data_IF_921296851197
#
_entry.id   IF_921296851197
#
_cell.length_a   1.000
_cell.length_b   1.000
_cell.length_c   1.000
_cell.angle_alpha   90.00
_cell.angle_beta   90.00
_cell.angle_gamma   90.00
#
_symmetry.space_group_name_H-M   'P 1'
#
loop_
_entity.id
_entity.type
_entity.pdbx_description
1 polymer ?
#
# COMPACT_ATOMS: atom_id res chain seq x y z
N UNK A 1 -7.21 17.09 3.54
CA UNK A 1 -6.63 16.33 2.75
C UNK A 1 -7.97 16.64 1.40
N UNK A 2 -7.70 17.31 0.21
CA UNK A 2 -8.24 17.32 -0.74
C UNK A 2 -9.07 16.35 -1.56
N UNK A 3 -8.78 15.64 -1.78
CA UNK A 3 -8.76 13.90 -2.47
C UNK A 3 -9.90 13.34 -2.61
N UNK A 4 -11.14 13.42 -3.60
CA UNK A 4 -12.33 13.75 -3.33
C UNK A 4 -12.56 11.91 -3.15
N UNK A 5 -11.84 10.80 -3.63
CA UNK A 5 -12.13 9.58 -3.17
C UNK A 5 -12.33 9.24 -1.60
N UNK A 6 -11.25 10.11 -0.86
CA UNK A 6 -10.98 9.83 0.40
C UNK A 6 -11.93 10.79 1.16
N UNK A 7 -12.36 12.07 0.67
CA UNK A 7 -13.39 12.46 1.11
C UNK A 7 -14.44 11.82 0.80
N UNK A 8 -15.07 11.37 -0.44
CA UNK A 8 -16.56 10.47 -0.39
C UNK A 8 -16.45 9.45 0.39
N UNK A 9 -15.10 8.91 0.99
CA UNK A 9 -15.11 7.86 1.85
C UNK A 9 -15.47 8.28 3.32
N UNK A 10 -15.10 9.17 3.69
CA UNK A 10 -15.79 9.63 4.93
C UNK A 10 -17.32 9.83 5.35
N UNK A 11 -17.77 9.91 3.84
CA UNK A 11 -19.44 9.75 3.83
C UNK A 11 -20.34 9.07 3.74
N UNK A 12 -19.52 7.78 3.97
CA UNK A 12 -19.66 6.70 3.55
C UNK A 12 -19.52 5.86 5.00
N UNK A 13 -21.01 4.89 5.69
CA UNK A 13 -20.61 4.28 7.19
C UNK A 13 -19.46 2.97 6.95
N UNK A 14 -18.61 3.25 6.17
CA UNK A 14 -17.75 1.95 6.49
C UNK A 14 -16.50 2.06 6.70
N UNK A 15 -16.03 0.83 7.20
CA UNK A 15 -14.35 0.56 8.14
C UNK A 15 -13.23 1.44 8.01
N UNK A 16 -13.05 1.87 6.27
CA UNK A 16 -12.16 2.58 6.37
C UNK A 16 -11.68 3.54 6.75
N UNK A 17 -12.73 4.73 7.51
CA UNK A 17 -12.02 5.64 7.97
C UNK A 17 -11.55 5.47 9.16
N UNK A 18 -12.15 4.06 10.38
CA UNK A 18 -10.85 3.97 11.06
C UNK A 18 -9.92 2.98 10.89
N UNK A 19 -9.67 2.11 9.26
CA UNK A 19 -8.70 1.93 8.74
C UNK A 19 -7.78 2.98 8.76
N UNK A 20 -7.88 3.72 7.74
CA UNK A 20 -7.22 5.15 7.78
C UNK A 20 -6.75 5.50 8.98
N UNK A 21 -7.31 6.25 10.08
CA UNK A 21 -6.72 6.60 11.57
C UNK A 21 -6.02 5.43 12.11
N UNK A 22 -5.72 4.60 12.01
CA UNK A 22 -4.87 3.52 12.71
C UNK A 22 -3.53 2.83 11.61
N UNK A 23 -3.95 3.44 10.53
CA UNK A 23 -3.02 3.20 9.51
C UNK A 23 -2.00 4.04 9.57
N UNK A 24 -2.59 5.92 9.54
CA UNK A 24 -1.41 6.92 9.38
C UNK A 24 -1.32 7.02 10.60
N UNK A 25 -2.28 6.40 11.31
CA UNK A 25 -1.62 6.38 13.17
C UNK A 25 -0.35 5.61 13.38
N UNK A 26 -0.43 4.36 12.73
CA UNK A 26 1.10 3.42 12.56
C UNK A 26 1.87 4.05 12.19
N UNK A 27 1.97 4.67 11.05
CA UNK A 27 3.03 5.42 10.01
C UNK A 27 3.83 6.51 10.72
N UNK A 28 2.34 7.19 11.21
CA UNK A 28 3.19 8.56 11.88
C UNK A 28 3.94 8.13 13.54
N UNK A 29 3.44 7.44 14.17
CA UNK A 29 4.08 7.19 15.61
C UNK A 29 5.57 6.16 14.83
N UNK A 30 5.63 5.35 14.14
CA UNK A 30 6.70 4.99 12.74
C UNK A 30 7.27 6.12 12.89
N UNK A 31 7.23 6.81 11.61
CA UNK A 31 8.08 8.23 11.23
C UNK A 31 8.46 8.84 12.60
N UNK A 32 7.74 9.51 13.33
CA UNK A 32 8.68 10.56 14.64
C UNK A 32 9.47 8.80 15.59
N UNK A 33 9.65 8.03 15.57
CA UNK A 33 10.08 7.02 16.10
C UNK A 33 11.59 7.13 15.61
N UNK A 34 11.01 6.68 14.32
CA UNK A 34 12.50 6.71 13.20
C UNK A 34 13.77 7.75 12.88
N UNK A 35 12.57 8.94 12.76
CA UNK A 35 13.59 10.09 12.33
C UNK A 35 13.63 11.03 13.52
N UNK A 36 12.76 10.88 15.22
CA UNK A 36 13.05 11.67 15.95
C UNK A 36 13.68 10.58 16.93
N UNK A 37 12.82 10.74 18.22
CA UNK A 37 13.83 10.13 19.58
C UNK A 37 13.70 8.85 19.92
N UNK A 38 13.59 7.63 18.75
CA UNK A 38 13.99 6.11 18.86
C UNK A 38 13.42 5.94 19.63
N UNK A 39 12.14 5.89 20.37
CA UNK A 39 11.42 5.20 22.03
C UNK A 39 11.03 4.08 21.57
N UNK A 40 11.46 2.89 22.52
CA UNK A 40 10.47 1.45 22.45
C UNK A 40 8.98 1.54 22.20
N UNK A 41 8.49 2.76 23.23
CA UNK A 41 7.17 2.22 23.61
C UNK A 41 6.70 2.82 22.23
N UNK A 42 7.18 3.59 21.40
CA UNK A 42 6.64 4.21 19.84
C UNK A 42 6.38 3.21 18.82
N UNK A 43 7.77 2.23 18.94
CA UNK A 43 7.68 1.25 18.13
C UNK A 43 6.49 0.04 18.61
N UNK A 44 6.27 -0.28 19.58
CA UNK A 44 5.02 -0.62 20.28
C UNK A 44 3.97 -0.21 19.90
N UNK A 45 3.63 0.93 20.19
CA UNK A 45 2.50 1.57 19.57
C UNK A 45 2.48 1.51 18.56
N UNK A 46 3.48 1.82 17.47
CA UNK A 46 3.07 1.26 15.34
C UNK A 46 2.84 0.07 15.75
N UNK A 47 3.71 -1.02 16.07
CA UNK A 47 2.81 -2.22 16.28
C UNK A 47 1.27 -2.65 16.01
N UNK A 48 0.91 -1.98 17.52
CA UNK A 48 -0.72 -1.88 18.40
C UNK A 48 -1.68 -1.39 17.09
N UNK A 49 -1.16 -0.11 16.98
CA UNK A 49 -1.78 0.59 15.75
C UNK A 49 -1.98 -0.41 14.52
N UNK A 50 -0.81 -0.62 14.17
CA UNK A 50 -0.64 -1.72 12.99
C UNK A 50 -1.60 -3.28 13.15
N UNK A 51 -1.89 -3.89 13.97
CA UNK A 51 -2.19 -4.93 15.01
C UNK A 51 -4.33 -4.18 14.50
N UNK A 52 -4.66 -3.41 14.79
CA UNK A 52 -5.77 -2.80 15.14
C UNK A 52 -6.00 -2.54 13.08
N UNK A 53 -5.02 -2.09 12.54
CA UNK A 53 -5.35 -1.61 11.22
C UNK A 53 -5.37 -2.92 10.56
N UNK A 54 -4.86 -4.09 10.88
CA UNK A 54 -5.46 -5.40 10.56
C UNK A 54 -6.47 -6.14 11.04
N UNK A 55 -6.95 -5.76 11.76
CA UNK A 55 -8.22 -6.17 12.44
C UNK A 55 -9.14 -5.78 11.69
N UNK A 56 -8.89 -4.15 10.91
CA UNK A 56 -10.35 -3.57 10.86
C UNK A 56 -10.23 -4.10 9.39
N UNK A 57 -9.30 -3.91 8.68
CA UNK A 57 -8.95 -4.83 7.06
C UNK A 57 -7.97 -5.59 6.88
N UNK A 58 -8.03 -6.89 6.15
CA UNK A 58 -7.47 -7.60 5.19
C UNK A 58 -6.25 -7.12 4.68
N UNK A 59 -6.73 -5.81 3.94
CA UNK A 59 -5.42 -5.54 3.08
C UNK A 59 -4.09 -4.91 3.65
N UNK A 60 -4.32 -4.88 5.41
CA UNK A 60 -3.05 -4.53 5.91
C UNK A 60 -2.49 -5.80 6.50
N UNK A 61 -2.73 -6.85 5.96
CA UNK A 61 -2.04 -8.34 6.29
C UNK A 61 -0.97 -7.96 6.24
N UNK A 62 0.02 -8.14 7.53
CA UNK A 62 2.10 -8.16 7.30
C UNK A 62 2.03 -6.61 7.29
N UNK A 63 1.72 -5.41 7.66
CA UNK A 63 2.06 -3.95 7.71
C UNK A 63 3.02 -4.48 8.96
N UNK A 64 2.81 -4.80 9.89
CA UNK A 64 3.40 -4.81 11.05
C UNK A 64 5.14 -5.35 10.86
N UNK A 65 4.73 -6.65 10.07
CA UNK A 65 5.83 -7.38 9.44
C UNK A 65 6.84 -6.35 8.20
N UNK A 66 6.10 -6.04 7.62
CA UNK A 66 6.44 -4.86 6.75
C UNK A 66 7.19 -3.92 7.26
N UNK A 67 6.75 -3.31 8.26
CA UNK A 67 7.25 -2.06 8.76
C UNK A 67 8.86 -2.31 9.72
N UNK A 68 8.81 -3.76 10.40
CA UNK A 68 9.84 -4.37 10.94
C UNK A 68 10.60 -4.68 9.99
N UNK A 69 10.62 -4.90 8.78
CA UNK A 69 11.65 -4.83 7.47
C UNK A 69 12.21 -3.79 7.11
N UNK A 70 11.53 -2.23 7.21
CA UNK A 70 12.10 -1.37 7.15
C UNK A 70 13.31 -0.97 8.25
N UNK A 71 12.99 -1.05 9.17
CA UNK A 71 13.65 -0.92 10.22
C UNK A 71 14.96 -1.79 10.55
N UNK A 72 15.17 -2.92 9.96
CA UNK A 72 16.31 -3.94 9.94
C UNK A 72 16.83 -3.72 8.47
N UNK A 73 16.62 -2.94 8.00
CA UNK A 73 16.53 -2.23 6.47
C UNK A 73 17.41 -1.10 6.55
N UNK A 74 17.26 -0.43 7.68
CA UNK A 74 17.77 0.82 7.99
C UNK A 74 19.02 0.93 8.62
N UNK A 75 20.09 1.07 7.47
CA UNK A 75 21.67 0.73 7.19
C UNK A 75 22.48 1.77 8.75
N UNK A 76 21.91 2.83 9.10
CA UNK A 76 22.20 3.52 9.90
C UNK A 76 22.19 3.15 11.56
N UNK A 77 21.56 2.08 11.74
CA UNK A 77 20.94 2.10 13.52
C UNK A 77 22.73 0.89 13.80
N UNK A 78 22.69 0.43 14.98
CA UNK A 78 23.39 -0.70 15.61
C UNK A 78 22.32 -1.54 15.64
N UNK A 79 22.91 -2.96 14.79
CA UNK A 79 22.17 -3.93 14.62
C UNK A 79 20.93 -4.40 15.66
N UNK A 80 21.54 -4.97 17.12
CA UNK A 80 20.90 -4.94 18.48
C UNK A 80 19.41 -4.11 18.13
N UNK A 81 19.63 -2.46 18.17
CA UNK A 81 18.35 -1.78 17.94
C UNK A 81 17.48 -1.77 17.14
N UNK A 82 18.18 -2.20 15.90
CA UNK A 82 17.22 -2.89 15.16
C UNK A 82 16.03 -3.60 14.64
N UNK A 83 16.50 -4.98 15.89
CA UNK A 83 16.19 -6.13 16.12
C UNK A 83 14.99 -5.81 16.96
N UNK A 84 15.75 -4.87 18.22
CA UNK A 84 14.76 -4.55 19.64
C UNK A 84 13.51 -3.65 18.94
N UNK A 85 13.36 -2.88 18.13
CA UNK A 85 12.49 -1.94 17.02
C UNK A 85 11.53 -2.90 16.53
N UNK A 86 12.18 -3.83 15.95
CA UNK A 86 11.47 -4.90 15.10
C UNK A 86 10.86 -5.94 15.79
N UNK A 87 11.51 -6.53 16.61
CA UNK A 87 10.75 -7.15 18.07
C UNK A 87 9.66 -6.45 18.49
N UNK A 88 9.87 -5.01 18.92
CA UNK A 88 8.94 -4.38 19.47
C UNK A 88 7.52 -3.93 18.87
N UNK A 89 8.00 -3.60 17.84
CA UNK A 89 6.40 -3.74 16.31
C UNK A 89 5.87 -5.01 16.27
N UNK A 90 6.72 -6.05 16.11
CA UNK A 90 6.19 -7.37 16.28
C UNK A 90 5.32 -7.99 17.05
N UNK A 91 6.12 -7.35 18.39
CA UNK A 91 5.53 -8.10 19.74
C UNK A 91 3.74 -6.76 19.99
N UNK A 92 3.88 -5.93 19.73
CA UNK A 92 2.43 -4.61 19.36
C UNK A 92 1.85 -5.48 18.55
N UNK A 93 2.18 -5.91 17.31
CA UNK A 93 1.49 -6.23 16.53
C UNK A 93 0.49 -7.54 17.09
N UNK A 94 1.10 -8.84 17.55
CA UNK A 94 0.90 -9.51 18.39
C UNK A 94 -0.16 -9.03 19.14
N UNK A 95 0.35 -8.48 20.07
CA UNK A 95 -0.80 -7.97 21.49
C UNK A 95 -2.33 -7.65 20.95
N UNK A 96 -2.73 -7.40 19.74
CA UNK A 96 -3.56 -7.08 19.01
C UNK A 96 -4.74 -8.08 18.74
N UNK A 97 -3.42 -8.66 17.55
CA UNK A 97 -4.15 -9.85 17.10
C UNK A 97 -4.33 -11.13 17.17
N UNK A 98 -3.46 -11.41 18.23
CA UNK A 98 -3.53 -13.13 19.59
C UNK A 98 -4.62 -13.11 20.11
N UNK A 99 -5.12 -11.94 20.71
CA UNK A 99 -6.49 -12.46 21.66
C UNK A 99 -7.99 -12.37 20.96
N UNK A 100 -7.78 -11.98 19.50
CA UNK A 100 -8.38 -12.27 18.70
C UNK A 100 -8.84 -13.55 18.04
N UNK A 101 -7.58 -13.62 17.66
CA UNK A 101 -7.38 -15.41 17.12
C UNK A 101 -7.53 -16.48 17.81
N UNK A 102 -7.23 -16.18 19.34
CA UNK A 102 -7.38 -17.53 20.40
C UNK A 102 -9.14 -17.11 20.77
N UNK A 103 -9.82 -16.40 20.79
CA UNK A 103 -11.07 -15.98 21.17
C UNK A 103 -11.65 -17.15 19.82
N UNK A 104 -11.64 -16.47 18.37
CA UNK A 104 -12.00 -17.36 17.50
C UNK A 104 -11.83 -18.77 17.34
N UNK A 105 -11.07 -19.15 17.88
CA UNK A 105 -10.75 -20.47 17.67
C UNK A 105 -11.02 -21.06 18.71
N UNK A 106 -11.24 -20.63 19.82
CA UNK A 106 -12.30 -21.58 21.01
C UNK A 106 -13.55 -21.41 20.98
N UNK A 107 -14.22 -20.70 19.68
CA UNK A 107 -15.37 -20.34 19.10
C UNK A 107 -15.88 -21.19 18.44
N UNK A 108 -14.76 -21.52 17.23
CA UNK A 108 -14.98 -22.50 16.31
C UNK A 108 -14.10 -23.32 15.98
N UNK A 109 -13.16 -23.66 16.99
CA UNK A 109 -12.42 -25.03 17.28
C UNK A 109 -11.50 -25.09 15.73
N UNK A 110 -11.54 -23.75 14.79
CA UNK A 110 -10.76 -23.58 13.56
C UNK A 110 -9.95 -22.63 13.69
N UNK A 111 -8.39 -22.64 13.06
CA UNK A 111 -7.79 -21.29 12.73
C UNK A 111 -8.28 -20.71 11.97
N UNK A 112 -9.23 -19.89 12.04
CA UNK A 112 -9.49 -19.00 10.91
C UNK A 112 -8.18 -17.61 10.94
N UNK A 113 -7.38 -17.51 9.48
CA UNK A 113 -6.71 -16.37 9.84
C UNK A 113 -7.81 -15.15 9.80
N UNK A 114 -7.22 -14.12 9.93
CA UNK A 114 -7.60 -12.72 9.59
C UNK A 114 -8.48 -12.36 8.55
N UNK A 115 -8.44 -12.76 7.61
CA UNK A 115 -8.80 -12.85 6.18
C UNK A 115 -9.91 -14.26 5.92
N UNK A 116 -11.00 -14.29 5.90
CA UNK A 116 -11.58 -15.09 5.54
C UNK A 116 -11.89 -14.93 3.83
N UNK A 117 -11.80 -13.95 3.81
CA UNK A 117 -11.95 -13.24 2.11
C UNK A 117 -11.19 -13.33 0.91
N UNK A 118 -9.93 -13.69 1.50
CA UNK A 118 -8.70 -14.24 0.47
C UNK A 118 -8.67 -14.40 -0.55
N UNK A 119 -9.36 -16.03 -0.58
CA UNK A 119 -9.62 -16.90 -1.72
C UNK A 119 -10.86 -16.06 -2.91
N UNK A 120 -11.93 -15.89 -1.78
CA UNK A 120 -12.64 -15.17 -3.31
C UNK A 120 -12.53 -13.92 -3.67
N UNK A 121 -11.83 -12.94 -3.14
CA UNK A 121 -11.31 -11.81 -3.73
C UNK A 121 -10.32 -12.53 -4.81
N UNK A 122 -9.04 -12.98 -4.32
CA UNK A 122 -8.43 -13.68 -5.64
C UNK A 122 -9.16 -13.90 -6.41
N UNK A 123 -10.34 -15.16 -6.42
CA UNK A 123 -10.66 -15.46 -7.62
C UNK A 123 -11.91 -14.74 -8.53
N UNK A 124 -11.79 -13.62 -7.95
CA UNK A 124 -13.08 -12.17 -8.31
C UNK A 124 -12.35 -11.00 -8.57
N UNK A 125 -10.98 -11.26 -8.50
CA UNK A 125 -9.92 -10.38 -9.29
C UNK A 125 -9.54 -10.90 -10.42
N UNK A 126 -9.34 -12.45 -10.60
CA UNK A 126 -9.25 -13.02 -11.85
C UNK A 126 -10.60 -13.28 -12.94
N UNK A 127 -11.97 -12.98 -12.59
CA UNK A 127 -12.66 -13.24 -13.33
C UNK A 127 -13.74 -12.12 -13.59
N UNK A 128 -13.50 -10.85 -12.61
CA UNK A 128 -14.16 -9.33 -12.96
C UNK A 128 -14.94 -9.08 -14.19
N UNK A 129 -14.50 -9.44 -15.04
CA UNK A 129 -15.29 -8.51 -16.70
C UNK A 129 -15.99 -10.10 -16.88
N UNK A 130 -16.40 -11.07 -16.70
CA UNK A 130 -16.72 -12.12 -17.31
C UNK A 130 -17.57 -12.12 -16.58
N UNK A 131 -17.96 -12.15 -14.86
CA UNK A 131 -18.64 -13.06 -14.11
C UNK A 131 -19.38 -11.34 -13.62
N UNK A 132 -20.60 -11.13 -14.44
CA UNK A 132 -21.58 -9.79 -13.74
C UNK A 132 -21.76 -10.64 -12.45
N UNK A 133 -21.72 -9.78 -11.17
CA UNK A 133 -22.80 -9.49 -10.17
C UNK A 133 -23.74 -8.61 -10.71
N UNK A 134 -24.41 -8.41 -10.70
CA UNK A 134 -26.31 -7.94 -11.25
C UNK A 134 -25.90 -6.65 -11.28
N UNK A 135 -24.62 -5.71 -10.52
CA UNK A 135 -24.36 -3.87 -10.31
C UNK A 135 -23.65 -4.02 -11.41
N UNK A 136 -22.70 -4.86 -12.03
CA UNK A 136 -21.61 -4.50 -12.84
C UNK A 136 -21.76 -4.35 -14.12
N UNK A 137 -21.49 -3.05 -14.45
CA UNK A 137 -22.13 -2.60 -16.11
C UNK A 137 -21.23 -3.28 -17.04
N UNK A 138 -19.89 -4.28 -16.87
CA UNK A 138 -19.14 -4.66 -17.75
C UNK A 138 -17.87 -3.96 -17.87
N UNK A 139 -16.70 -4.53 -18.39
CA UNK A 139 -15.65 -3.92 -18.37
C UNK A 139 -15.45 -4.63 -19.68
N UNK A 140 -14.83 -3.28 -20.85
CA UNK A 140 -14.25 -4.11 -22.48
C UNK A 140 -13.04 -4.37 -21.80
N UNK A 141 -12.57 -5.79 -22.20
CA UNK A 141 -10.89 -6.28 -22.01
C UNK A 141 -10.55 -6.82 -23.26
N UNK A 142 -9.37 -7.24 -23.78
CA UNK A 142 -9.19 -7.77 -25.21
C UNK A 142 -9.75 -9.48 -25.07
N UNK A 143 -9.90 -9.49 -25.84
CA UNK A 143 -10.67 -10.95 -26.54
C UNK A 143 -9.59 -11.92 -25.82
N UNK A 144 -8.48 -12.56 -25.77
CA UNK A 144 -7.58 -13.44 -25.46
C UNK A 144 -7.58 -13.48 -23.63
N UNK A 145 -7.65 -11.90 -23.00
CA UNK A 145 -8.14 -11.85 -21.43
C UNK A 145 -9.01 -12.46 -21.34
N UNK A 146 -10.54 -12.05 -22.12
CA UNK A 146 -11.74 -12.66 -21.88
C UNK A 146 -11.72 -14.15 -21.99
N UNK A 147 -11.48 -14.57 -22.91
CA UNK A 147 -11.35 -15.99 -22.64
C UNK A 147 -10.53 -16.77 -21.65
N UNK A 148 -9.45 -16.35 -21.34
CA UNK A 148 -8.57 -16.69 -20.30
C UNK A 148 -9.33 -16.33 -18.92
N UNK A 149 -10.11 -15.72 -18.76
CA UNK A 149 -10.96 -14.80 -17.58
C UNK A 149 -12.22 -16.12 -17.38
N UNK A 150 -13.33 -16.41 -18.56
CA UNK A 150 -13.82 -17.42 -18.82
C UNK A 150 -13.59 -18.81 -18.57
N UNK A 151 -12.26 -19.36 -19.09
CA UNK A 151 -11.33 -20.65 -18.37
C UNK A 151 -11.61 -20.60 -17.23
N UNK A 152 -10.99 -20.04 -16.48
CA UNK A 152 -10.60 -19.51 -14.93
C UNK A 152 -11.85 -19.98 -14.24
N UNK A 153 -13.46 -18.90 -14.79
CA UNK A 153 -14.64 -19.15 -14.65
C UNK A 153 -15.66 -20.30 -14.67
N UNK A 154 -15.09 -20.99 -15.33
CA UNK A 154 -15.56 -22.31 -15.44
C UNK A 154 -14.96 -23.78 -14.51
N UNK A 155 -13.73 -22.93 -13.82
CA UNK A 155 -13.51 -23.91 -12.80
C UNK A 155 -14.04 -23.48 -11.25
N UNK A 156 -14.30 -21.78 -11.73
CA UNK A 156 -14.06 -20.86 -10.35
C UNK A 156 -14.62 -22.06 -8.83
N UNK A 157 -15.45 -22.89 -9.21
CA UNK A 157 -16.10 -23.67 -7.87
C UNK A 157 -14.72 -24.09 -7.21
N UNK A 158 -13.80 -24.71 -7.86
CA UNK A 158 -12.58 -25.74 -7.83
C UNK A 158 -11.55 -24.66 -7.03
N UNK A 159 -11.51 -23.41 -7.45
CA UNK A 159 -10.50 -22.38 -6.90
C UNK A 159 -10.53 -22.35 -5.39
N UNK A 160 -10.70 -23.65 -4.10
CA UNK A 160 -11.17 -23.49 -2.97
C UNK A 160 -9.92 -22.88 -1.91
N UNK A 161 -8.85 -22.98 -2.80
CA UNK A 161 -7.42 -22.49 -1.90
C UNK A 161 -6.53 -21.97 -2.61
N UNK A 162 -5.29 -20.83 -1.60
CA UNK A 162 -4.63 -20.08 -2.57
C UNK A 162 -3.37 -21.00 -3.80
N UNK A 163 -3.32 -22.61 -2.74
CA UNK A 163 -3.05 -23.50 -3.91
C UNK A 163 -3.49 -23.95 -5.05
N UNK A 164 -4.54 -23.81 -5.21
CA UNK A 164 -5.73 -24.25 -6.17
C UNK A 164 -5.87 -23.23 -7.19
N UNK A 165 -5.76 -21.65 -6.91
CA UNK A 165 -5.21 -20.78 -7.37
C UNK A 165 -3.80 -20.64 -8.64
N UNK A 166 -3.03 -20.83 -7.38
CA UNK A 166 -1.73 -20.61 -8.05
C UNK A 166 -1.11 -21.56 -9.13
N UNK A 167 -1.76 -23.12 -9.08
CA UNK A 167 -1.95 -23.98 -9.91
C UNK A 167 -2.80 -23.91 -11.41
N UNK A 168 -3.80 -23.40 -10.91
CA UNK A 168 -4.58 -22.55 -12.22
C UNK A 168 -4.02 -21.47 -12.88
N UNK A 169 -3.14 -20.67 -11.95
CA UNK A 169 -2.23 -19.26 -12.89
C UNK A 169 -1.32 -19.91 -13.48
N UNK A 170 -0.26 -21.49 -13.10
CA UNK A 170 0.77 -22.20 -13.54
C UNK A 170 -0.11 -22.49 -14.92
N UNK A 171 -1.00 -23.27 -14.84
CA UNK A 171 -1.74 -23.90 -15.81
C UNK A 171 -1.77 -23.55 -17.26
N UNK A 172 -2.61 -22.17 -16.84
CA UNK A 172 -3.14 -20.69 -17.83
C UNK A 172 -1.95 -20.34 -18.20
N UNK A 173 -0.58 -19.62 -17.72
CA UNK A 173 0.95 -19.16 -17.95
C UNK A 173 1.64 -20.42 -18.72
N UNK A 174 1.49 -21.44 -18.66
CA UNK A 174 1.91 -22.20 -19.69
C UNK A 174 1.11 -22.28 -21.03
N UNK A 175 0.64 -22.16 -21.21
CA UNK A 175 -0.99 -22.27 -22.36
C UNK A 175 -1.12 -21.10 -22.76
N UNK A 176 -1.10 -19.87 -22.16
CA UNK A 176 -1.28 -18.30 -22.71
C UNK A 176 -0.42 -17.52 -21.72
N UNK A 177 1.04 -17.55 -21.73
CA UNK A 177 1.05 -16.29 -21.22
C UNK A 177 0.82 -15.17 -21.30
N UNK A 178 1.25 -14.97 -22.61
CA UNK A 178 0.31 -13.50 -23.33
C UNK A 178 -0.72 -13.37 -22.37
N UNK A 179 -1.75 -13.60 -22.41
CA UNK A 179 -3.12 -13.79 -22.06
C UNK A 179 -2.96 -13.26 -20.49
N UNK A 180 -1.88 -14.03 -19.55
CA UNK A 180 -1.83 -13.54 -18.06
C UNK A 180 -1.04 -12.46 -17.74
N UNK A 181 -0.35 -11.81 -18.51
CA UNK A 181 1.04 -10.80 -18.77
C UNK A 181 -0.10 -9.73 -18.95
N UNK A 182 -1.30 -9.72 -20.13
CA UNK A 182 -2.40 -8.64 -20.38
C UNK A 182 -3.24 -8.50 -19.33
N UNK A 183 -3.77 -9.61 -18.65
CA UNK A 183 -4.70 -9.59 -17.62
C UNK A 183 -4.05 -8.89 -16.01
N UNK A 184 -2.37 -9.20 -15.69
CA UNK A 184 -1.86 -8.70 -15.02
C UNK A 184 -1.67 -6.77 -15.19
N UNK A 185 -1.14 -7.25 -16.58
CA UNK A 185 -0.92 -5.28 -16.49
C UNK A 185 -2.09 -4.95 -16.76
N UNK A 186 -3.63 -4.93 -16.86
CA UNK A 186 -5.00 -4.42 -16.92
C UNK A 186 -5.35 -4.38 -15.06
N UNK A 187 -4.86 -5.51 -13.82
CA UNK A 187 -4.87 -4.85 -13.21
C UNK A 187 -4.07 -4.09 -11.94
N UNK A 188 -2.91 -3.90 -12.80
CA UNK A 188 -1.92 -3.03 -12.63
C UNK A 188 -2.63 -1.67 -12.95
N UNK A 189 -2.72 -1.32 -13.85
CA UNK A 189 -3.55 -0.15 -14.16
C UNK A 189 -4.82 0.09 -13.63
N UNK A 190 -5.64 -0.92 -13.47
CA UNK A 190 -6.84 -0.98 -12.99
C UNK A 190 -7.00 -0.32 -11.20
N UNK A 191 -5.84 -0.40 -10.60
CA UNK A 191 -5.94 -0.64 -9.23
C UNK A 191 -5.70 1.31 -8.47
N UNK A 192 -5.43 1.27 -9.83
CA UNK A 192 -5.34 3.11 -9.76
C UNK A 192 -6.66 3.90 -9.90
N UNK A 193 -7.64 3.19 -10.99
CA UNK A 193 -8.81 3.77 -11.32
C UNK A 193 -10.00 3.14 -11.08
N UNK A 194 -10.24 1.42 -10.74
CA UNK A 194 -11.25 0.51 -10.83
C UNK A 194 -12.22 0.94 -9.29
N UNK A 195 -13.35 0.18 -10.22
CA UNK A 195 -14.73 0.66 -9.05
C UNK A 195 -14.72 -0.83 -9.35
N UNK A 196 -15.93 -1.22 -8.15
CA UNK A 196 -16.41 -2.45 -8.45
C UNK A 196 -18.07 -2.82 -8.94
N UNK A 197 -18.40 -1.47 -9.11
CA UNK A 197 -19.44 -1.72 -10.34
C UNK A 197 -19.30 -1.15 -11.69
N UNK A 198 -17.68 -0.76 -11.68
CA UNK A 198 -17.04 -0.67 -13.36
C UNK A 198 -17.62 0.63 -13.90
N UNK A 199 -18.07 1.81 -13.09
CA UNK A 199 -19.02 2.70 -13.21
C UNK A 199 -17.52 3.83 -13.10
N UNK A 200 -17.87 4.96 -14.40
CA UNK A 200 -16.97 6.13 -14.01
C UNK A 200 -15.35 6.20 -14.32
N UNK A 201 -15.04 5.02 -14.63
CA UNK A 201 -13.66 4.60 -14.55
C UNK A 201 -12.87 5.73 -15.36
N UNK A 202 -13.49 6.08 -16.48
CA UNK A 202 -12.54 7.14 -16.95
C UNK A 202 -12.21 8.39 -16.44
N UNK A 203 -13.56 8.93 -15.64
CA UNK A 203 -13.43 10.39 -15.22
C UNK A 203 -12.84 9.65 -13.98
N UNK A 204 -12.96 8.79 -13.18
CA UNK A 204 -11.69 8.80 -12.00
C UNK A 204 -10.39 8.62 -12.64
N UNK A 205 -10.20 7.96 -13.74
CA UNK A 205 -8.67 7.94 -14.30
C UNK A 205 -8.25 9.30 -14.82
N UNK A 206 -8.92 10.20 -15.20
CA UNK A 206 -8.46 11.95 -15.45
C UNK A 206 -8.42 12.42 -13.77
N UNK A 207 -9.18 12.09 -12.80
CA UNK A 207 -8.46 12.44 -11.81
C UNK A 207 -7.67 12.00 -11.16
N UNK A 208 -7.28 10.89 -11.42
CA UNK A 208 -6.18 10.52 -10.62
C UNK A 208 -4.50 10.34 -11.47
N UNK A 209 -5.18 10.86 -12.58
CA UNK A 209 -3.52 11.27 -13.13
C UNK A 209 -3.67 12.89 -13.10
N UNK A 210 -4.30 13.48 -12.55
CA UNK A 210 -3.90 14.91 -11.76
C UNK A 210 -3.38 14.76 -10.59
N UNK A 211 -3.73 13.67 -9.42
CA UNK A 211 -3.54 13.82 -8.25
C UNK A 211 -2.22 13.04 -8.57
N UNK A 212 -2.25 11.77 -8.97
CA UNK A 212 -0.90 11.42 -9.25
C UNK A 212 0.34 11.96 -9.91
N UNK A 213 0.56 13.11 -10.67
CA UNK A 213 1.51 13.98 -11.06
C UNK A 213 1.71 14.24 -9.75
N UNK A 214 0.32 15.34 -9.21
CA UNK A 214 1.13 15.87 -8.08
C UNK A 214 1.69 15.03 -7.08
N UNK A 215 1.63 13.86 -6.91
CA UNK A 215 2.03 13.29 -5.70
C UNK A 215 3.60 13.08 -6.44
N UNK A 216 3.70 12.42 -7.52
CA UNK A 216 5.20 12.03 -8.28
C UNK A 216 5.62 13.52 -8.45
N UNK A 217 5.47 14.71 -8.80
CA UNK A 217 6.03 15.77 -8.26
C UNK A 217 6.89 16.49 -7.12
N UNK A 218 5.46 16.28 -5.96
CA UNK A 218 6.27 16.31 -4.72
C UNK A 218 6.74 15.32 -4.21
N UNK A 219 6.98 14.46 -4.38
CA UNK A 219 8.11 12.50 -4.06
C UNK A 219 9.48 13.30 -4.70
N UNK A 220 9.15 13.95 -6.07
CA UNK A 220 10.47 14.12 -6.87
C UNK A 220 11.41 15.34 -6.16
N UNK A 221 10.73 16.26 -5.78
CA UNK A 221 11.27 17.40 -4.98
C UNK A 221 11.69 16.88 -3.57
N UNK A 222 10.84 16.29 -2.96
CA UNK A 222 11.21 15.84 -1.34
C UNK A 222 12.39 14.98 -1.64
N UNK A 223 12.66 13.73 -2.53
CA UNK A 223 13.72 13.24 -2.65
C UNK A 223 15.18 14.07 -3.15
N UNK A 224 15.07 15.16 -3.79
CA UNK A 224 16.05 16.28 -4.50
C UNK A 224 16.99 17.26 -3.33
N UNK A 225 15.56 17.25 -2.27
CA UNK A 225 15.74 18.28 -1.19
C UNK A 225 16.53 16.57 0.06
N UNK A 226 16.97 15.71 -0.18
CA UNK A 226 17.58 14.59 0.86
C UNK A 226 17.26 14.28 2.23
N UNK A 227 18.24 14.17 2.90
CA UNK A 227 17.96 13.95 4.38
C UNK A 227 16.74 13.70 5.05
N UNK A 228 15.95 13.94 5.98
CA UNK A 228 14.83 13.35 6.28
C UNK A 228 13.31 13.47 5.27
N UNK A 229 13.67 14.31 4.51
CA UNK A 229 12.52 14.39 2.98
C UNK A 229 12.73 13.11 2.30
N UNK A 230 13.79 12.97 1.91
CA UNK A 230 14.07 11.63 0.80
C UNK A 230 13.76 10.08 1.92
N UNK A 231 14.35 10.17 2.93
CA UNK A 231 13.64 9.05 4.51
C UNK A 231 11.94 8.95 4.16
N UNK A 232 12.06 9.75 4.27
CA UNK A 232 10.16 9.70 4.17
C UNK A 232 9.32 9.67 3.27
N UNK A 233 10.13 9.87 2.07
CA UNK A 233 9.42 9.78 0.48
C UNK A 233 9.80 8.10 0.74
N UNK A 234 10.78 7.58 0.55
CA UNK A 234 11.03 6.08 0.40
C UNK A 234 9.96 5.49 1.03
N UNK A 235 9.64 5.69 2.45
CA UNK A 235 9.02 5.07 3.23
C UNK A 235 7.76 5.44 2.69
N UNK A 236 6.89 6.49 2.18
CA UNK A 236 5.63 6.29 1.99
C UNK A 236 5.72 5.49 0.64
N UNK A 237 6.51 5.58 -0.56
CA UNK A 237 6.48 5.24 -1.41
C UNK A 237 6.28 3.47 -1.43
N UNK A 238 7.48 3.37 -0.40
CA UNK A 238 7.37 1.53 -0.01
C UNK A 238 5.86 0.98 0.84
N UNK A 239 5.23 1.69 1.48
CA UNK A 239 4.18 1.67 1.64
C UNK A 239 3.03 1.30 0.05
N UNK A 240 3.09 2.85 -0.37
CA UNK A 240 2.27 2.60 -1.89
C UNK A 240 2.13 1.78 -2.45
N UNK A 241 3.98 0.83 -2.82
CA UNK A 241 4.20 -0.28 -3.64
C UNK A 241 3.27 -1.49 -2.53
N UNK A 242 3.64 -1.79 -1.27
CA UNK A 242 3.10 -2.85 -0.34
C UNK A 242 1.42 -2.78 -1.13
N UNK A 243 0.71 -1.60 -0.49
CA UNK A 243 -0.88 -1.73 -0.94
C UNK A 243 -1.06 -2.17 -2.46
N UNK A 244 -0.39 -1.74 -3.08
CA UNK A 244 -0.63 -1.97 -4.50
C UNK A 244 -0.35 -3.25 -5.00
N UNK A 245 0.88 -3.94 -4.31
CA UNK A 245 1.26 -5.57 -4.42
C UNK A 245 -0.06 -6.36 -3.99
N UNK A 246 -0.32 -5.78 -2.46
CA UNK A 246 -2.02 -6.33 -2.01
C UNK A 246 -3.18 -6.41 -2.64
N UNK A 247 -3.23 -5.80 -3.71
CA UNK A 247 -4.02 -5.01 -3.98
C UNK A 247 -4.27 -6.02 -5.25
N UNK A 248 -3.02 -6.57 -6.05
CA UNK A 248 -2.93 -7.19 -7.05
C UNK A 248 -3.10 -8.63 -6.78
N UNK A 249 -3.25 -9.17 -5.58
CA UNK A 249 -3.30 -10.40 -5.17
C UNK A 249 -4.75 -10.58 -5.43
N UNK A 250 -5.58 -9.84 -4.76
CA UNK A 250 -7.07 -9.90 -4.49
C UNK A 250 -8.16 -9.05 -5.23
N UNK A 251 -8.83 -8.66 -5.53
CA UNK A 251 -9.67 -7.95 -6.41
C UNK A 251 -9.07 -6.16 -6.16
N UNK A 252 -8.96 -5.80 -7.48
CA UNK A 252 -8.35 -4.99 -8.00
C UNK A 252 -8.82 -3.58 -8.21
N UNK A 253 -9.03 -2.90 -6.82
CA UNK A 253 -10.19 -1.57 -6.79
C UNK A 253 -9.41 -0.77 -6.09
N UNK A 254 -9.54 0.74 -6.91
CA UNK A 254 -9.34 2.06 -6.40
C UNK A 254 -9.15 2.50 -4.81
N UNK A 255 -10.58 1.64 -4.45
CA UNK A 255 -10.77 2.14 -2.86
C UNK A 255 -10.28 1.56 -1.90
N UNK A 256 -9.01 0.16 -2.32
CA UNK A 256 -8.22 -0.27 -1.50
C UNK A 256 -6.99 0.95 -1.32
N UNK A 257 -6.34 1.43 -2.79
CA UNK A 257 -5.23 2.19 -3.16
C UNK A 257 -5.71 3.44 -2.30
N UNK A 258 -6.66 3.93 -1.81
CA UNK A 258 -7.12 5.12 -1.49
C UNK A 258 -6.27 5.84 -0.10
N UNK A 259 -6.27 4.65 0.63
CA UNK A 259 -5.34 4.93 2.17
C UNK A 259 -4.03 5.34 1.84
N UNK A 260 -3.20 4.50 0.62
CA UNK A 260 -1.84 4.68 0.20
C UNK A 260 -1.76 6.20 -0.68
N UNK A 261 -2.33 6.03 -1.58
CA UNK A 261 -2.80 7.52 -2.36
C UNK A 261 -2.78 8.99 -1.42
N UNK A 262 -3.77 8.59 -0.61
CA UNK A 262 -3.84 9.66 0.64
C UNK A 262 -2.39 9.94 1.17
N UNK A 263 -1.58 8.82 1.32
CA UNK A 263 0.04 9.15 2.14
C UNK A 263 0.33 9.77 1.15
N UNK A 264 0.44 9.28 0.05
CA UNK A 264 1.46 9.75 -1.06
C UNK A 264 1.02 12.01 -1.38
N UNK A 265 -0.17 12.34 -1.09
CA UNK A 265 -0.23 13.44 -0.82
C UNK A 265 0.15 14.10 0.28
N UNK A 266 0.82 13.73 1.10
CA UNK A 266 1.84 14.52 2.28
C UNK A 266 2.80 15.34 1.67
N UNK A 267 3.51 14.38 0.86
CA UNK A 267 4.70 14.75 -0.31
C UNK A 267 4.15 16.24 -1.10
N UNK A 268 2.85 16.64 -1.26
CA UNK A 268 2.94 17.58 -2.33
C UNK A 268 3.33 18.88 -2.00
N UNK A 269 2.84 19.20 -0.38
CA UNK A 269 3.43 20.40 -0.09
C UNK A 269 5.42 20.74 -0.83
N UNK A 270 5.57 19.64 -0.47
CA UNK A 270 7.36 19.72 -1.18
C UNK A 270 7.76 20.41 -2.65
N UNK A 271 6.08 20.86 -3.31
CA UNK A 271 5.98 21.07 -4.68
C UNK A 271 6.39 22.75 -4.58
N UNK A 272 6.10 23.21 -3.43
CA UNK A 272 6.54 25.07 -3.02
C UNK A 272 7.62 25.42 -2.28
N UNK A 273 8.46 24.21 -2.28
CA UNK A 273 9.49 24.02 -1.22
C UNK A 273 11.09 24.80 -2.40
N UNK A 274 11.33 25.80 -2.23
CA UNK A 274 12.41 25.92 -3.16
C UNK A 274 13.66 25.06 -3.14
N UNK A 275 14.65 24.33 -4.45
CA UNK A 275 15.60 23.38 -4.16
C UNK A 275 16.52 24.59 -3.96
N UNK A 276 17.66 24.65 -3.13
CA UNK A 276 18.39 25.61 -2.57
C UNK A 276 19.48 24.64 -3.69
N UNK A 277 20.12 25.44 -4.68
CA UNK A 277 21.11 24.94 -4.97
C UNK A 277 22.28 25.17 -4.17
N UNK A 278 23.06 23.90 -4.38
CA UNK A 278 24.25 24.76 -3.75
C UNK A 278 25.43 25.73 -4.56
N UNK A 279 24.89 26.89 -4.80
CA UNK A 279 25.53 27.64 -5.59
C UNK A 279 26.26 28.25 -4.50
N UNK A 280 27.86 28.55 -5.36
CA UNK A 280 29.06 29.32 -4.36
C UNK A 280 29.79 29.08 -3.22
N UNK A 281 30.05 27.86 -3.11
CA UNK A 281 31.43 27.74 -2.08
C UNK A 281 33.31 28.80 -2.95
N UNK A 282 32.95 29.30 -4.32
CA UNK A 282 33.71 29.70 -4.80
C UNK A 282 33.76 31.46 -4.24
N UNK A 283 33.19 32.23 -4.08
CA UNK A 283 33.30 32.99 -3.39
C UNK A 283 34.35 33.37 -1.97
N UNK A 284 34.26 32.72 -0.71
CA UNK A 284 34.83 32.80 0.36
C UNK A 284 36.56 33.30 -0.17
N UNK A 285 37.18 33.01 -0.94
CA UNK A 285 38.21 32.98 -1.21
C UNK A 285 39.36 33.84 -1.47
N UNK A 286 38.83 35.52 -1.69
CA UNK A 286 39.43 36.53 -1.87
C UNK A 286 39.14 37.65 -0.60
N UNK A 287 39.73 37.49 -0.06
CA UNK A 287 39.84 38.40 1.41
C UNK A 287 41.27 37.74 2.02
N UNK A 288 41.86 37.82 1.47
CA UNK A 288 43.41 38.04 2.01
C UNK A 288 44.42 39.09 1.15
N UNK A 289 44.29 40.24 1.54
CA UNK A 289 45.36 41.47 1.33
C UNK A 289 44.79 42.80 1.86
N UNK A 290 46.01 42.99 2.54
CA UNK A 290 46.40 44.46 3.08
C UNK A 290 45.41 44.86 4.19
N UNK A 291 46.05 44.68 5.73
CA UNK A 291 46.90 45.79 5.90
C UNK A 291 48.14 45.86 6.09
N UNK A 292 49.18 46.44 6.08
CA UNK A 292 50.44 46.71 6.21
C UNK A 292 50.72 47.55 7.69
N UNK A 293 51.75 47.14 8.27
CA UNK A 293 52.40 47.71 9.23
C UNK A 293 51.85 49.05 10.37
#
# INVERSE_FOLDING_TARGET
MTYPFALWLTKQPNSEIAFMVALYGALLVFGRATLGSRSWSAYLLTGLLAGVAMLIRPIALGVGFFLSMLVLAARTWRWSSRIGAASAILAGNLLVVLPWEVWVYEQTGLVVPLSTGGVPSMRDGLTFAVRSRGFREGTAVPADVRELMTAIDRRYGELDSVGAIVSELRRQWRARPRAVLELYGLKVARSWYGTDSQRLEPVIFVVQLFYGALCVLGAWKAWRLGGRARIATEGIWMVVVYFWGMNLVGLTLLRYMVPAIGLGLVLVPGIAIPIIGTEDSSQAGSAKGHTVR
#
